data_IF_064621638297
#
_entry.id   IF_064621638297
#
_cell.length_a   1.000
_cell.length_b   1.000
_cell.length_c   1.000
_cell.angle_alpha   90.00
_cell.angle_beta   90.00
_cell.angle_gamma   90.00
#
_symmetry.space_group_name_H-M   'P 1'
#
loop_
_entity.id
_entity.type
_entity.pdbx_description
1 polymer ?
#
# COMPACT_ATOMS: atom_id res chain seq x y z
N UNK A 1 9.54 -8.90 -6.82
CA UNK A 1 8.22 -9.35 -7.77
C UNK A 1 7.90 -10.91 -7.64
N UNK A 2 6.61 -11.57 -7.69
CA UNK A 2 6.66 -12.74 -7.72
C UNK A 2 7.20 -13.72 -6.61
N UNK A 3 7.34 -12.63 -5.54
CA UNK A 3 8.22 -13.51 -4.23
C UNK A 3 7.05 -14.03 -3.51
N UNK A 4 6.00 -13.92 -3.34
CA UNK A 4 4.69 -14.34 -2.21
C UNK A 4 3.68 -14.73 -3.22
N UNK A 5 3.08 -15.97 -2.99
CA UNK A 5 1.70 -16.43 -3.51
C UNK A 5 0.45 -15.48 -2.87
N UNK A 6 -0.47 -15.69 -3.55
CA UNK A 6 -1.71 -14.75 -3.79
C UNK A 6 -2.56 -15.51 -2.61
N UNK A 7 -2.45 -15.80 -1.63
CA UNK A 7 -2.91 -17.12 -0.91
C UNK A 7 -2.52 -16.43 0.46
N UNK A 8 -0.84 -16.23 0.20
CA UNK A 8 -0.56 -15.70 2.00
C UNK A 8 -0.72 -14.33 1.54
N UNK A 9 -1.13 -13.94 3.07
CA UNK A 9 -0.95 -12.84 3.77
C UNK A 9 0.24 -12.12 3.88
N UNK A 10 0.09 -10.99 3.13
CA UNK A 10 1.49 -9.90 3.09
C UNK A 10 0.68 -8.50 3.49
N UNK A 11 1.48 -8.52 4.65
CA UNK A 11 0.89 -6.83 4.99
C UNK A 11 2.37 -6.15 5.12
N UNK A 12 2.24 -5.18 5.71
CA UNK A 12 3.46 -3.89 5.70
C UNK A 12 4.10 -4.47 6.96
N UNK A 13 3.83 -4.85 8.12
CA UNK A 13 5.06 -5.96 8.69
C UNK A 13 6.13 -6.64 8.22
N UNK A 14 5.14 -7.41 7.74
CA UNK A 14 6.03 -8.69 6.90
C UNK A 14 6.74 -8.22 5.68
N UNK A 15 6.00 -7.13 4.90
CA UNK A 15 7.27 -6.08 4.13
C UNK A 15 8.15 -5.77 4.56
N UNK A 16 7.93 -4.89 5.33
CA UNK A 16 9.25 -4.35 6.41
C UNK A 16 10.25 -5.19 6.75
N UNK A 17 10.34 -6.23 7.13
CA UNK A 17 11.04 -7.21 8.04
C UNK A 17 12.03 -7.71 6.70
N UNK A 18 10.92 -8.60 5.34
CA UNK A 18 11.28 -8.93 4.07
C UNK A 18 12.45 -8.21 3.72
N UNK A 19 11.98 -7.18 3.58
CA UNK A 19 12.66 -5.82 3.04
C UNK A 19 13.92 -5.48 3.63
N UNK A 20 14.03 -5.12 4.80
CA UNK A 20 15.18 -5.48 5.54
C UNK A 20 15.94 -6.30 5.74
N UNK A 21 15.67 -7.72 5.60
CA UNK A 21 16.40 -8.54 5.34
C UNK A 21 17.48 -8.82 4.14
N UNK A 22 16.41 -8.44 2.70
CA UNK A 22 16.97 -8.36 1.64
C UNK A 22 18.08 -6.94 1.47
N UNK A 23 17.56 -6.24 2.06
CA UNK A 23 19.13 -4.93 1.96
C UNK A 23 19.79 -5.37 3.01
N UNK A 24 20.25 -6.04 3.94
CA UNK A 24 21.30 -6.45 4.82
C UNK A 24 21.75 -6.99 3.94
N UNK A 25 21.58 -7.96 3.08
CA UNK A 25 22.25 -9.20 1.47
C UNK A 25 22.80 -8.55 0.84
N UNK A 26 21.79 -7.38 0.24
CA UNK A 26 22.09 -6.80 -1.18
C UNK A 26 23.54 -5.68 -0.76
N UNK A 27 24.01 -4.82 0.43
CA UNK A 27 24.73 -4.05 1.21
C UNK A 27 25.84 -4.87 1.63
N UNK A 28 26.21 -5.83 1.17
CA UNK A 28 27.32 -6.91 1.92
C UNK A 28 28.10 -6.74 0.35
N UNK A 29 27.29 -6.88 -0.96
CA UNK A 29 27.63 -6.78 -2.48
C UNK A 29 27.94 -5.47 -2.93
N UNK A 30 26.98 -4.11 -2.58
CA UNK A 30 27.45 -3.15 -2.60
C UNK A 30 26.80 -1.73 -1.92
N UNK A 31 27.66 -0.58 -2.18
CA UNK A 31 27.54 0.06 -1.16
C UNK A 31 25.97 1.12 -1.23
N UNK A 32 25.56 0.91 -2.80
CA UNK A 32 24.44 1.28 -2.95
C UNK A 32 22.92 0.56 -3.52
N UNK A 33 22.02 0.63 -2.84
CA UNK A 33 20.61 -0.14 -3.40
C UNK A 33 19.03 0.58 -3.47
N UNK A 34 19.23 0.53 -4.98
CA UNK A 34 17.81 1.26 -5.36
C UNK A 34 16.33 0.33 -4.92
N UNK A 35 15.62 0.88 -4.44
CA UNK A 35 14.25 0.88 -3.88
C UNK A 35 13.27 1.47 -4.86
N UNK A 36 12.41 0.38 -5.68
CA UNK A 36 11.37 0.92 -6.47
C UNK A 36 9.81 0.59 -6.09
N UNK A 37 9.41 1.45 -6.06
CA UNK A 37 8.17 1.13 -5.81
C UNK A 37 7.04 2.42 -5.40
N UNK A 38 5.42 2.48 -5.35
CA UNK A 38 4.48 3.02 -5.39
C UNK A 38 3.04 2.65 -4.41
N UNK A 39 3.52 2.01 -3.67
CA UNK A 39 2.47 1.71 -2.35
C UNK A 39 2.90 2.93 -1.09
N UNK A 40 2.39 3.57 -0.76
CA UNK A 40 2.89 4.77 0.11
C UNK A 40 3.45 3.82 1.78
N UNK A 41 2.40 3.20 2.16
CA UNK A 41 2.52 2.55 3.01
C UNK A 41 3.75 1.32 3.18
N UNK A 42 4.33 1.12 2.19
CA UNK A 42 5.56 0.27 2.01
C UNK A 42 6.80 1.08 1.84
N UNK A 43 6.75 1.94 1.45
CA UNK A 43 7.86 3.00 1.31
C UNK A 43 7.91 3.31 2.36
N UNK A 44 7.28 4.23 3.27
CA UNK A 44 6.60 4.34 4.72
C UNK A 44 7.43 3.39 5.60
N UNK A 45 7.12 2.06 5.42
CA UNK A 45 7.19 0.99 6.09
C UNK A 45 8.95 0.80 6.69
N UNK A 46 9.50 0.77 5.05
CA UNK A 46 10.70 0.34 5.03
C UNK A 46 11.33 1.45 5.58
N UNK A 47 11.07 3.04 5.42
CA UNK A 47 11.87 4.31 5.40
C UNK A 47 11.90 4.42 7.16
N UNK A 48 10.96 4.64 7.45
CA UNK A 48 10.91 5.03 8.95
C UNK A 48 9.95 3.77 10.16
N UNK A 49 9.98 2.55 9.42
CA UNK A 49 9.32 2.02 10.30
C UNK A 49 7.98 2.00 10.57
N UNK A 50 7.37 0.98 11.31
CA UNK A 50 5.85 0.61 11.70
C UNK A 50 6.03 0.40 13.03
N UNK A 51 4.91 1.13 13.66
CA UNK A 51 4.73 0.96 15.28
C UNK A 51 4.52 -0.70 15.61
N UNK A 52 5.13 -1.14 16.63
CA UNK A 52 5.56 -2.75 17.17
C UNK A 52 3.79 -2.88 17.73
N UNK A 53 3.46 -3.24 16.66
CA UNK A 53 1.02 -3.69 17.07
C UNK A 53 1.84 -5.01 16.81
N UNK A 54 0.72 -5.85 17.41
CA UNK A 54 0.53 -7.22 17.37
C UNK A 54 0.33 -7.78 15.96
N UNK A 55 0.66 -8.81 15.51
CA UNK A 55 -0.28 -9.58 14.47
C UNK A 55 -1.53 -9.93 14.38
N UNK A 56 -1.94 -9.83 13.07
CA UNK A 56 -3.53 -9.78 13.45
C UNK A 56 -4.03 -11.75 13.92
N UNK A 57 -4.57 -11.69 14.86
CA UNK A 57 -5.14 -13.37 15.69
C UNK A 57 -6.12 -13.24 14.18
N UNK A 58 -5.55 -14.83 13.27
CA UNK A 58 -6.62 -15.30 12.62
C UNK A 58 -8.12 -15.68 13.29
N UNK A 59 -8.43 -16.06 14.09
CA UNK A 59 -9.33 -16.31 14.89
C UNK A 59 -10.62 -15.30 15.02
N UNK A 60 -10.15 -14.23 15.64
CA UNK A 60 -10.33 -12.93 16.15
C UNK A 60 -10.81 -11.95 14.99
N UNK A 61 -9.86 -11.87 14.29
CA UNK A 61 -10.17 -11.16 12.90
C UNK A 61 -10.96 -11.85 11.59
N UNK A 62 -11.56 -13.08 11.71
CA UNK A 62 -12.47 -13.62 11.22
C UNK A 62 -14.15 -13.50 12.02
N UNK A 63 -13.91 -13.20 13.72
CA UNK A 63 -15.01 -12.88 14.38
C UNK A 63 -15.70 -11.80 13.70
N UNK A 64 -14.20 -10.71 14.32
CA UNK A 64 -14.89 -8.79 13.45
C UNK A 64 -15.19 -8.99 12.08
N UNK A 65 -14.28 -9.47 11.27
CA UNK A 65 -14.81 -9.61 9.91
C UNK A 65 -16.39 -10.01 9.87
N UNK A 66 -16.63 -10.99 10.64
CA UNK A 66 -18.10 -11.65 10.46
C UNK A 66 -19.14 -10.58 11.36
N UNK A 67 -18.76 -9.68 12.04
CA UNK A 67 -19.34 -8.80 12.67
C UNK A 67 -19.92 -7.83 11.94
N UNK A 68 -18.74 -7.33 11.27
CA UNK A 68 -18.63 -6.19 10.24
C UNK A 68 -19.75 -6.14 9.07
N UNK A 69 -19.69 -7.87 8.79
CA UNK A 69 -20.87 -8.08 7.36
C UNK A 69 -21.78 -8.36 7.99
N UNK A 70 -22.30 -8.66 9.46
CA UNK A 70 -23.85 -8.93 9.87
C UNK A 70 -24.16 -7.28 10.87
N UNK A 71 -23.54 -6.44 10.94
CA UNK A 71 -24.09 -5.78 12.29
C UNK A 71 -23.35 -3.89 11.83
N UNK A 72 -22.46 -4.18 10.32
CA UNK A 72 -22.46 -2.89 9.64
C UNK A 72 -20.90 -2.19 10.74
N UNK A 73 -20.22 -0.98 10.00
CA UNK A 73 -19.16 -0.79 10.81
C UNK A 73 -19.46 0.22 12.17
N UNK A 74 -20.63 0.47 12.49
CA UNK A 74 -21.40 1.09 13.22
C UNK A 74 -20.78 0.38 14.59
N UNK A 75 -21.48 -0.90 14.56
CA UNK A 75 -21.44 -2.05 15.73
C UNK A 75 -19.69 -2.11 16.15
N UNK A 76 -18.87 -1.94 15.35
CA UNK A 76 -17.35 -2.06 15.71
C UNK A 76 -16.87 -0.46 15.73
N UNK A 77 -17.43 0.28 15.45
CA UNK A 77 -17.14 1.85 15.79
C UNK A 77 -17.90 2.08 17.73
N UNK A 78 -18.93 1.53 17.93
CA UNK A 78 -19.52 1.55 19.21
C UNK A 78 -18.20 0.59 20.03
N UNK A 79 -17.98 -0.35 19.81
CA UNK A 79 -17.15 -1.07 20.17
C UNK A 79 -15.91 -0.68 20.68
N UNK A 80 -15.28 0.32 19.20
CA UNK A 80 -14.27 1.03 19.54
C UNK A 80 -14.21 1.97 20.67
N UNK A 81 -15.36 2.82 20.42
CA UNK A 81 -15.64 3.86 21.64
C UNK A 81 -15.20 4.04 22.76
N UNK A 82 -15.38 2.03 23.58
CA UNK A 82 -15.62 1.71 24.69
C UNK A 82 -14.07 1.24 25.00
N UNK A 83 -13.43 0.57 24.04
CA UNK A 83 -12.13 0.33 24.38
C UNK A 83 -10.88 1.41 24.39
N UNK A 84 -11.16 2.75 23.44
CA UNK A 84 -10.16 3.70 22.96
C UNK A 84 -11.10 4.69 22.73
N UNK A 85 -11.47 5.26 23.00
CA UNK A 85 -12.61 6.55 23.47
C UNK A 85 -11.50 8.23 22.18
N UNK A 86 -10.37 8.00 22.67
CA UNK A 86 -9.24 8.79 21.73
C UNK A 86 -8.85 8.21 20.26
N UNK A 87 -9.03 7.03 19.85
CA UNK A 87 -8.56 6.74 18.73
C UNK A 87 -10.12 6.89 18.15
N UNK A 88 -11.21 7.11 18.43
CA UNK A 88 -12.32 7.02 17.91
C UNK A 88 -12.88 8.03 17.67
N UNK A 89 -12.31 9.14 18.43
CA UNK A 89 -12.12 10.71 17.85
C UNK A 89 -11.95 11.12 17.39
N UNK A 90 -10.59 10.68 16.91
CA UNK A 90 -9.08 10.45 15.38
C UNK A 90 -9.79 9.34 14.20
N UNK A 91 -10.35 8.90 13.85
CA UNK A 91 -10.12 7.73 12.84
C UNK A 91 -11.80 8.34 11.91
N UNK A 92 -11.27 8.13 11.02
CA UNK A 92 -12.62 7.65 9.75
C UNK A 92 -13.19 6.59 10.43
N UNK A 93 -14.79 6.77 11.11
CA UNK A 93 -15.87 6.03 11.03
C UNK A 93 -16.44 5.42 10.03
N UNK A 94 -16.13 5.85 8.53
CA UNK A 94 -16.42 5.18 7.62
C UNK A 94 -15.88 4.22 6.80
N UNK A 95 -14.29 4.31 7.64
CA UNK A 95 -13.15 3.50 7.14
C UNK A 95 -13.52 1.78 7.86
N UNK A 96 -13.94 0.85 7.26
CA UNK A 96 -13.88 0.04 8.28
C UNK A 96 -12.77 -1.07 8.48
N UNK A 97 -11.88 -0.53 7.44
CA UNK A 97 -10.97 -1.75 7.44
C UNK A 97 -10.06 -1.29 8.74
N UNK A 98 -9.76 0.17 9.25
CA UNK A 98 -8.96 0.89 10.08
C UNK A 98 -9.76 0.30 11.50
N UNK A 99 -11.22 0.75 11.74
CA UNK A 99 -12.07 0.77 13.05
C UNK A 99 -11.92 -0.81 13.48
N UNK A 100 -11.90 -1.80 12.44
CA UNK A 100 -11.88 -3.10 12.44
C UNK A 100 -10.09 -3.49 13.01
N UNK A 101 -9.31 -2.40 12.49
CA UNK A 101 -7.73 -2.84 13.09
C UNK A 101 -7.39 -2.38 14.67
N UNK A 102 -8.25 -1.42 14.83
CA UNK A 102 -8.16 -0.99 16.19
C UNK A 102 -8.82 -1.29 16.96
N UNK A 103 -9.64 -2.19 16.68
CA UNK A 103 -10.92 -3.34 17.90
C UNK A 103 -9.89 -4.24 17.88
N UNK A 104 -9.52 -4.82 17.06
CA UNK A 104 -8.53 -5.78 16.76
C UNK A 104 -7.58 -6.12 17.62
N UNK A 105 -6.45 -5.11 17.78
CA UNK A 105 -5.38 -4.55 17.87
C UNK A 105 -5.88 -4.30 20.26
N UNK A 106 -7.28 -3.42 20.13
CA UNK A 106 -7.55 -3.48 21.69
C UNK A 106 -7.53 -4.73 22.29
N UNK A 107 -8.37 -5.76 21.83
CA UNK A 107 -8.71 -6.98 22.04
C UNK A 107 -7.59 -7.95 22.25
N UNK A 108 -6.86 -7.37 21.42
CA UNK A 108 -5.54 -8.96 21.38
C UNK A 108 -4.26 -8.51 22.79
N UNK A 109 -4.05 -6.74 22.97
CA UNK A 109 -3.73 -6.70 23.89
C UNK A 109 -3.81 -6.28 25.23
N UNK A 110 -5.21 -5.95 25.57
CA UNK A 110 -5.86 -5.85 26.58
C UNK A 110 -5.77 -3.96 26.78
N UNK A 111 -5.26 -3.38 25.45
CA UNK A 111 -4.91 -2.03 26.10
C UNK A 111 -5.22 -1.20 24.74
N UNK A 112 -6.10 0.53 24.64
CA UNK A 112 -6.07 0.90 24.08
C UNK A 112 -4.85 1.17 22.47
N UNK A 113 -5.62 0.98 21.39
CA UNK A 113 -4.50 1.29 20.50
C UNK A 113 -4.15 2.72 20.22
N UNK A 114 -4.34 3.41 20.56
CA UNK A 114 -3.94 4.94 20.78
C UNK A 114 -2.79 5.15 21.40
N UNK A 115 -2.57 4.34 22.50
CA UNK A 115 -1.42 4.22 23.48
C UNK A 115 -0.19 3.56 22.54
N UNK A 116 -0.74 2.51 21.98
CA UNK A 116 0.22 1.77 21.03
C UNK A 116 1.05 2.60 19.78
N UNK A 117 0.31 3.34 19.47
CA UNK A 117 0.62 4.15 18.23
C UNK A 117 2.00 5.79 18.46
N UNK A 118 2.85 4.99 18.62
CA UNK A 118 4.17 5.89 19.24
C UNK A 118 4.26 6.87 17.92
N UNK A 119 4.11 6.38 16.57
CA UNK A 119 4.07 7.36 15.49
C UNK A 119 5.86 7.43 15.37
N UNK A 120 6.86 6.86 15.74
CA UNK A 120 8.30 7.00 16.11
C UNK A 120 9.15 6.46 14.88
N UNK A 121 9.46 7.39 14.64
CA UNK A 121 10.58 6.90 13.48
C UNK A 121 11.76 5.77 14.13
N UNK A 122 12.03 5.17 13.31
CA UNK A 122 12.54 4.20 13.34
C UNK A 122 13.96 4.27 12.61
N UNK A 123 14.91 4.10 13.49
CA UNK A 123 16.37 4.59 12.58
C UNK A 123 16.75 3.24 12.00
N UNK A 124 17.28 3.63 10.73
CA UNK A 124 18.00 2.39 10.09
C UNK A 124 19.53 2.83 10.18
N UNK A 125 19.76 1.50 10.11
CA UNK A 125 21.24 1.41 9.67
C UNK A 125 21.71 1.83 8.25
N UNK A 126 21.32 2.36 7.41
CA UNK A 126 21.79 3.27 6.32
C UNK A 126 20.70 4.23 6.29
N UNK A 127 21.83 5.19 5.25
CA UNK A 127 21.11 6.93 4.76
C UNK A 127 20.06 6.38 3.50
N UNK A 128 18.96 7.05 3.68
CA UNK A 128 17.93 7.25 2.61
C UNK A 128 17.60 8.31 1.76
N UNK A 129 18.17 8.07 0.69
CA UNK A 129 17.98 9.20 0.06
C UNK A 129 15.93 9.02 -1.14
N UNK A 130 15.28 9.91 -0.66
CA UNK A 130 13.83 9.88 -1.05
C UNK A 130 13.86 10.45 -2.69
N UNK A 131 13.39 9.96 -3.59
CA UNK A 131 13.37 10.51 -4.89
C UNK A 131 11.59 10.40 -5.33
N UNK A 132 10.99 11.21 -5.75
CA UNK A 132 10.36 10.95 -6.40
C UNK A 132 10.09 11.23 -7.75
N UNK A 133 9.54 10.65 -8.89
CA UNK A 133 9.28 10.61 -9.93
C UNK A 133 7.91 10.83 -11.39
N UNK A 134 7.61 12.14 -11.67
CA UNK A 134 6.52 12.33 -11.76
C UNK A 134 6.51 12.85 -13.63
N UNK A 135 5.09 13.08 -14.16
CA UNK A 135 4.71 14.14 -15.30
C UNK A 135 3.63 15.07 -15.13
N UNK A 136 3.29 15.69 -15.69
CA UNK A 136 2.11 16.33 -16.15
C UNK A 136 1.22 15.76 -16.27
N UNK A 137 -0.23 16.35 -15.92
CA UNK A 137 -1.08 14.96 -15.38
C UNK A 137 -1.63 14.65 -16.36
N UNK A 138 -1.93 15.38 -17.69
CA UNK A 138 -2.61 15.25 -18.76
C UNK A 138 -1.24 14.00 -19.05
N UNK A 139 -0.36 14.04 -19.26
CA UNK A 139 0.54 13.10 -20.18
C UNK A 139 0.86 11.80 -18.70
N UNK A 140 0.66 11.77 -17.75
CA UNK A 140 0.71 10.94 -16.74
C UNK A 140 -0.40 10.06 -16.62
N UNK A 141 -1.80 10.71 -17.18
CA UNK A 141 -3.14 9.74 -17.24
C UNK A 141 -3.06 9.15 -18.69
N UNK A 142 -2.43 9.75 -19.39
CA UNK A 142 -2.87 9.17 -21.18
C UNK A 142 -1.59 8.23 -21.12
N UNK A 143 -0.65 8.34 -20.61
CA UNK A 143 0.46 7.48 -20.09
C UNK A 143 -0.13 5.96 -19.55
N UNK A 144 -1.04 6.15 -18.43
CA UNK A 144 -2.28 5.37 -17.90
C UNK A 144 -3.15 4.41 -18.53
N UNK A 145 -4.00 5.50 -19.29
CA UNK A 145 -4.71 4.81 -20.19
C UNK A 145 -3.84 3.40 -21.22
N UNK A 146 -3.10 4.38 -21.77
CA UNK A 146 -2.26 3.65 -23.08
C UNK A 146 -1.70 2.02 -22.48
N UNK A 147 -1.51 2.34 -21.12
CA UNK A 147 -0.49 1.20 -20.21
C UNK A 147 -1.76 -0.02 -19.95
N UNK A 148 -2.72 0.39 -19.91
CA UNK A 148 -4.49 -0.45 -19.38
C UNK A 148 -4.63 -1.00 -21.21
N UNK A 149 -4.60 -0.23 -22.14
CA UNK A 149 -4.67 -0.88 -23.62
C UNK A 149 -3.86 -2.02 -23.94
N UNK A 150 -2.32 -1.51 -23.34
CA UNK A 150 -1.40 -2.98 -23.61
C UNK A 150 -1.74 -3.73 -22.70
N UNK A 151 -2.16 -3.50 -21.25
CA UNK A 151 -2.12 -4.83 -20.37
C UNK A 151 -3.23 -6.01 -21.00
N UNK A 152 -4.14 -5.17 -21.88
CA UNK A 152 -5.70 -6.38 -22.35
C UNK A 152 -4.88 -7.01 -23.02
N UNK A 153 -4.11 -6.11 -24.52
CA UNK A 153 -4.08 -7.14 -25.65
C UNK A 153 -2.69 -7.87 -24.79
N UNK A 154 -2.08 -8.27 -24.00
CA UNK A 154 -1.04 -8.88 -23.41
C UNK A 154 -1.79 -10.11 -22.30
N UNK A 155 -3.46 -10.00 -22.11
CA UNK A 155 -3.93 -11.01 -21.96
C UNK A 155 -4.60 -10.95 -20.41
N UNK A 156 -4.72 -9.27 -19.88
CA UNK A 156 -5.43 -9.51 -18.73
C UNK A 156 -6.43 -9.61 -18.14
N UNK A 157 -7.57 -10.01 -18.97
CA UNK A 157 -8.87 -10.52 -18.83
C UNK A 157 -8.61 -12.09 -18.63
N UNK A 158 -7.99 -12.81 -19.62
CA UNK A 158 -7.72 -13.90 -19.14
C UNK A 158 -7.47 -14.42 -18.14
N UNK A 159 -6.32 -13.36 -17.65
CA UNK A 159 -5.52 -13.64 -16.15
C UNK A 159 -6.18 -13.27 -15.39
N UNK A 160 -6.99 -12.47 -15.43
CA UNK A 160 -8.19 -12.30 -14.35
C UNK A 160 -9.24 -13.18 -14.32
N UNK A 161 -9.60 -14.15 -15.40
CA UNK A 161 -10.44 -15.15 -15.34
C UNK A 161 -10.39 -16.76 -14.75
N UNK A 162 -8.91 -16.86 -14.89
CA UNK A 162 -8.27 -17.46 -13.99
C UNK A 162 -8.15 -17.31 -12.57
N UNK A 163 -8.12 -16.10 -12.40
CA UNK A 163 -7.54 -15.47 -10.57
C UNK A 163 -9.22 -15.45 -10.45
N UNK A 164 -10.24 -15.67 -10.99
CA UNK A 164 -11.67 -15.70 -10.44
C UNK A 164 -12.16 -16.68 -8.96
N UNK A 165 -11.51 -17.87 -8.77
CA UNK A 165 -11.80 -18.86 -8.09
C UNK A 165 -11.25 -18.04 -6.45
N UNK A 166 -9.90 -16.75 -7.11
CA UNK A 166 -9.46 -16.43 -5.57
C UNK A 166 -9.82 -15.10 -5.61
N UNK A 167 -10.49 -14.80 -5.92
CA UNK A 167 -11.50 -13.48 -6.31
C UNK A 167 -11.63 -12.71 -4.55
N UNK A 168 -11.65 -13.81 -3.49
CA UNK A 168 -11.66 -13.24 -2.06
C UNK A 168 -10.59 -12.53 -1.79
N UNK A 169 -9.43 -13.28 -2.12
CA UNK A 169 -8.20 -12.86 -1.43
C UNK A 169 -7.30 -11.43 -1.59
N UNK A 170 -6.90 -10.83 -0.30
CA UNK A 170 -6.95 -9.57 -0.63
C UNK A 170 -5.91 -9.06 -1.70
N UNK A 171 -4.71 -10.06 -2.34
CA UNK A 171 -4.40 -9.70 -3.39
C UNK A 171 -4.78 -9.39 -4.69
N UNK A 172 -5.82 -9.81 -4.90
CA UNK A 172 -6.34 -9.48 -5.87
C UNK A 172 -7.73 -8.74 -5.54
N UNK A 173 -8.07 -7.49 -4.29
CA UNK A 173 -9.30 -6.62 -4.14
C UNK A 173 -7.90 -5.37 -5.15
N UNK A 174 -7.70 -5.65 -6.14
CA UNK A 174 -6.52 -4.28 -6.75
C UNK A 174 -7.54 -4.01 -8.32
N UNK A 175 -7.11 -3.12 -8.82
CA UNK A 175 -7.48 -2.26 -10.10
C UNK A 175 -6.80 -3.30 -11.00
N UNK A 176 -7.91 -3.67 -11.98
CA UNK A 176 -7.58 -4.31 -13.26
C UNK A 176 -8.60 -5.45 -12.84
N UNK A 177 -8.02 -6.25 -11.76
CA UNK A 177 -9.09 -7.88 -11.28
C UNK A 177 -10.44 -7.24 -11.02
N UNK A 178 -11.30 -6.31 -10.14
CA UNK A 178 -11.79 -6.34 -10.00
C UNK A 178 -13.06 -5.87 -10.65
N UNK A 179 -13.29 -5.06 -11.34
CA UNK A 179 -13.92 -4.50 -12.58
C UNK A 179 -14.21 -5.43 -13.55
N UNK A 180 -13.06 -6.39 -13.88
CA UNK A 180 -13.25 -7.90 -14.82
C UNK A 180 -14.37 -8.81 -14.03
N UNK A 181 -13.71 -9.08 -12.68
CA UNK A 181 -15.06 -9.97 -11.66
C UNK A 181 -16.29 -9.46 -12.04
N UNK A 182 -16.45 -7.94 -11.73
CA UNK A 182 -17.80 -7.14 -11.55
C UNK A 182 -18.13 -7.85 -13.59
N UNK A 183 -17.23 -7.37 -14.31
CA UNK A 183 -17.85 -8.25 -15.54
C UNK A 183 -18.41 -10.04 -15.92
N UNK A 184 -17.60 -10.60 -15.15
CA UNK A 184 -17.61 -11.96 -15.42
C UNK A 184 -19.39 -12.52 -14.69
N UNK A 185 -19.25 -10.85 -13.17
CA UNK A 185 -20.61 -11.71 -12.62
C UNK A 185 -21.82 -10.89 -13.56
N UNK A 186 -21.80 -10.14 -14.40
CA UNK A 186 -22.49 -9.78 -15.55
C UNK A 186 -23.12 -8.05 -14.83
N UNK A 187 -22.77 -7.54 -13.85
CA UNK A 187 -22.96 -6.40 -13.45
C UNK A 187 -22.40 -5.07 -13.97
N UNK A 188 -21.77 -5.68 -14.79
CA UNK A 188 -21.23 -4.34 -16.34
C UNK A 188 -21.17 -5.05 -17.16
N UNK A 189 -20.52 -3.96 -18.47
CA UNK A 189 -20.06 -4.77 -20.00
C UNK A 189 -18.53 -4.86 -19.82
N UNK A 190 -18.22 -5.54 -20.64
CA UNK A 190 -16.34 -5.32 -21.02
C UNK A 190 -16.20 -3.93 -21.01
N UNK A 191 -16.91 -3.44 -21.56
CA UNK A 191 -16.43 -1.66 -22.54
C UNK A 191 -16.41 -1.12 -20.85
N UNK A 192 -17.34 -1.10 -20.12
CA UNK A 192 -17.50 -0.58 -18.80
C UNK A 192 -16.41 -0.85 -17.73
N UNK A 193 -15.95 -1.63 -17.86
CA UNK A 193 -14.98 -2.48 -17.11
C UNK A 193 -13.72 -2.12 -17.67
N UNK A 194 -13.59 -2.04 -19.19
CA UNK A 194 -11.94 -1.17 -19.21
C UNK A 194 -11.79 0.03 -18.89
N UNK A 195 -12.95 0.75 -19.05
CA UNK A 195 -13.10 2.45 -18.38
C UNK A 195 -13.33 2.54 -16.88
N UNK A 196 -13.56 1.81 -16.21
CA UNK A 196 -13.83 1.41 -15.15
C UNK A 196 -12.09 1.11 -14.33
N UNK A 197 -11.09 0.71 -15.11
CA UNK A 197 -9.87 0.16 -15.07
C UNK A 197 -9.01 0.88 -15.46
N UNK A 198 -9.31 1.96 -16.38
CA UNK A 198 -8.25 3.41 -16.80
C UNK A 198 -8.88 4.67 -15.19
N UNK A 199 -9.81 4.62 -15.26
CA UNK A 199 -10.52 5.15 -14.18
C UNK A 199 -9.98 5.35 -12.81
N UNK A 200 -9.75 3.95 -12.47
CA UNK A 200 -9.70 3.92 -11.08
C UNK A 200 -8.10 3.78 -11.48
N UNK A 201 -7.24 3.25 -12.04
CA UNK A 201 -6.07 3.58 -12.54
C UNK A 201 -4.97 4.99 -12.05
N UNK A 202 -6.19 6.12 -12.84
CA UNK A 202 -6.01 7.35 -12.68
C UNK A 202 -5.97 7.28 -11.15
N UNK A 203 -7.47 7.14 -10.39
CA UNK A 203 -7.69 7.78 -9.30
C UNK A 203 -6.48 7.50 -8.04
N UNK A 204 -5.83 6.10 -8.65
CA UNK A 204 -4.52 5.62 -7.79
C UNK A 204 -3.20 6.33 -8.24
N UNK A 205 -2.87 6.27 -8.97
CA UNK A 205 -2.13 7.81 -9.38
C UNK A 205 -2.15 8.63 -8.84
N UNK A 206 -3.49 9.32 -8.59
CA UNK A 206 -3.60 10.21 -7.56
C UNK A 206 -3.58 10.38 -6.14
N UNK A 207 -4.10 9.11 -5.33
CA UNK A 207 -3.92 8.83 -4.26
C UNK A 207 -2.13 8.70 -3.86
N UNK A 208 -1.43 8.32 -4.65
CA UNK A 208 -0.05 8.00 -4.55
C UNK A 208 0.87 9.44 -4.61
N UNK A 209 0.47 9.87 -5.49
CA UNK A 209 1.09 11.87 -5.51
C UNK A 209 0.34 12.21 -4.24
N UNK A 210 -0.72 12.29 -4.14
CA UNK A 210 -1.38 12.81 -2.63
C UNK A 210 -0.83 12.49 -1.15
N UNK A 211 -0.26 11.37 -1.43
CA UNK A 211 0.24 10.68 -0.31
C UNK A 211 1.73 10.85 -0.18
N UNK A 212 2.50 11.05 -1.16
CA UNK A 212 3.98 10.93 -1.17
C UNK A 212 4.75 12.60 -1.33
N UNK A 213 3.38 13.31 -1.96
CA UNK A 213 4.42 14.90 -1.61
C UNK A 213 3.42 15.32 -0.25
N UNK A 214 3.15 14.87 0.75
CA UNK A 214 3.60 14.97 2.12
C UNK A 214 4.27 15.27 2.73
N UNK A 215 5.72 14.11 1.99
CA UNK A 215 6.62 14.10 2.34
C UNK A 215 7.43 15.21 1.97
N UNK A 216 8.02 15.93 2.47
CA UNK A 216 9.24 16.92 2.47
C UNK A 216 10.72 16.39 1.50
N UNK A 217 10.89 15.18 2.74
CA UNK A 217 12.54 14.87 1.96
C UNK A 217 12.10 14.22 0.33
N UNK A 218 11.00 14.37 -0.32
CA UNK A 218 11.09 13.57 -1.42
C UNK A 218 11.34 14.61 -2.19
N UNK A 219 12.41 14.47 -3.14
CA UNK A 219 12.75 15.43 -4.26
C UNK A 219 12.26 14.48 -5.36
N UNK A 220 11.86 15.75 -6.17
CA UNK A 220 11.29 15.21 -7.33
C UNK A 220 11.22 15.64 -8.64
N UNK A 221 11.25 14.42 -9.87
CA UNK A 221 12.13 15.06 -11.63
C UNK A 221 11.06 14.36 -12.09
N UNK A 222 11.46 14.58 -13.55
CA UNK A 222 10.99 13.97 -14.39
C UNK A 222 11.65 12.89 -14.75
N UNK A 223 10.91 11.57 -15.06
CA UNK A 223 11.13 10.67 -15.33
C UNK A 223 12.52 10.55 -16.64
N UNK A 224 12.21 11.55 -17.47
CA UNK A 224 13.74 12.01 -18.25
C UNK A 224 14.56 12.65 -17.90
N UNK A 225 14.73 12.57 -16.64
CA UNK A 225 15.94 13.61 -16.10
C UNK A 225 16.54 12.60 -15.61
N UNK A 226 17.38 12.11 -15.94
CA UNK A 226 18.47 10.90 -15.56
C UNK A 226 19.44 11.45 -14.74
N UNK A 227 19.65 12.63 -15.67
CA UNK A 227 21.25 13.10 -15.40
C UNK A 227 21.23 14.05 -13.68
N UNK A 228 19.91 14.34 -13.82
CA UNK A 228 19.36 15.54 -12.55
C UNK A 228 19.50 14.40 -11.20
N UNK A 229 18.83 13.33 -11.84
CA UNK A 229 18.86 12.05 -10.78
C UNK A 229 20.21 11.99 -9.98
N UNK A 230 21.13 11.57 -11.08
CA UNK A 230 22.15 10.81 -10.99
C UNK A 230 22.95 12.08 -9.94
N UNK A 231 23.15 12.88 -10.78
CA UNK A 231 24.16 14.21 -9.79
C UNK A 231 23.19 15.10 -8.18
N UNK A 232 22.00 15.06 -8.45
CA UNK A 232 21.74 14.53 -6.75
C UNK A 232 21.91 13.75 -5.74
N UNK A 233 22.17 12.60 -6.39
CA UNK A 233 22.21 11.14 -5.55
C UNK A 233 23.82 11.37 -5.29
N UNK A 234 24.40 11.46 -6.02
CA UNK A 234 26.12 11.79 -5.57
C UNK A 234 26.18 12.96 -4.86
N UNK A 235 25.38 14.21 -4.86
CA UNK A 235 25.53 15.45 -4.07
C UNK A 235 25.24 14.96 -2.33
N UNK A 236 24.20 13.72 -2.19
CA UNK A 236 23.41 13.51 -0.51
C UNK A 236 24.75 12.40 -0.25
N UNK A 237 25.40 11.76 -1.58
CA UNK A 237 26.70 10.88 -0.97
C UNK A 237 27.51 11.30 -0.68
N UNK A 238 27.86 12.66 -0.91
CA UNK A 238 29.41 13.21 -0.55
C UNK A 238 29.60 13.96 0.55
N UNK A 239 27.99 13.77 1.18
CA UNK A 239 28.24 14.62 2.78
C UNK A 239 28.48 13.80 4.00
N UNK A 240 28.38 12.58 3.46
CA UNK A 240 28.73 11.10 4.73
C UNK A 240 30.41 11.12 4.70
N UNK A 241 31.48 11.07 3.77
CA UNK A 241 32.22 11.19 3.87
C UNK A 241 33.52 12.16 5.25
N UNK A 242 33.15 12.42 5.95
CA UNK A 242 33.98 12.62 7.03
C UNK A 242 33.90 12.26 8.16
#
# INVERSE_FOLDING_TARGET
>A
IASHNITQEFNCGAFESSALQLLETLFRRGRRVVAVGGSGLYVRALCEGMDDLPQADGALRRELMRQLETEGVEALAERLKRLDPVYYGEVDLRNPARVLRAVEVCLQTGRPFSSQRTGLRKQRPFDIVKIGVTLPREELYARIDRRVDAMLEAGLEEEARRMLPYRSFNALQTVGYREFFDYFDGTVTRDEAITLIKRNSRRYAKRQLTWFRRDAEIRWFSPFDTEGVIAWIDAQSGAGEY
#
